data_IF_611765938405
#
_entry.id   IF_611765938405
#
_cell.length_a   1.000
_cell.length_b   1.000
_cell.length_c   1.000
_cell.angle_alpha   90.00
_cell.angle_beta   90.00
_cell.angle_gamma   90.00
#
_symmetry.space_group_name_H-M   'P 1'
#
loop_
_entity.id
_entity.type
_entity.pdbx_description
1 polymer ?
#
# COMPACT_ATOMS: atom_id res chain seq x y z
N UNK A 1 15.14 -19.96 -10.29
CA UNK A 1 15.34 -18.36 -10.02
C UNK A 1 14.32 -17.32 -9.99
N UNK A 2 13.59 -17.12 -8.82
CA UNK A 2 12.33 -16.39 -8.26
C UNK A 2 12.91 -14.58 -8.30
N UNK A 3 12.33 -14.23 -9.13
CA UNK A 3 11.79 -12.57 -9.34
C UNK A 3 12.39 -11.83 -8.32
N UNK A 4 13.06 -10.75 -8.35
CA UNK A 4 13.25 -10.36 -7.45
C UNK A 4 11.92 -8.89 -7.65
N UNK A 5 10.54 -9.46 -6.97
CA UNK A 5 9.20 -9.30 -7.03
C UNK A 5 9.38 -7.83 -6.09
N UNK A 6 10.00 -6.58 -6.92
CA UNK A 6 9.61 -5.24 -5.83
C UNK A 6 8.24 -4.61 -6.55
N UNK A 7 8.06 -4.31 -5.35
CA UNK A 7 6.82 -4.17 -5.25
C UNK A 7 6.19 -2.69 -6.36
N UNK A 8 5.60 -2.36 -6.56
CA UNK A 8 5.60 -0.90 -7.86
C UNK A 8 5.68 0.03 -6.59
N UNK A 9 5.84 1.20 -7.66
CA UNK A 9 5.68 2.35 -6.81
C UNK A 9 4.71 3.26 -7.86
N UNK A 10 4.34 3.99 -7.08
CA UNK A 10 3.11 5.25 -7.47
C UNK A 10 3.52 5.66 -8.08
N UNK A 11 3.91 6.30 -9.41
CA UNK A 11 4.49 7.04 -10.13
C UNK A 11 4.03 8.88 -10.06
N UNK A 12 2.56 8.93 -9.44
CA UNK A 12 2.28 10.35 -9.33
C UNK A 12 3.17 11.22 -8.06
N UNK A 13 3.28 12.23 -7.95
CA UNK A 13 3.66 12.94 -6.76
C UNK A 13 3.62 12.67 -5.32
N UNK A 14 4.18 12.71 -4.58
CA UNK A 14 3.75 12.29 -3.11
C UNK A 14 2.81 13.36 -2.19
N UNK A 15 2.58 14.53 -2.93
CA UNK A 15 1.79 15.34 -2.22
C UNK A 15 0.35 15.21 -3.12
N UNK A 16 0.03 14.67 -3.98
CA UNK A 16 -1.02 14.65 -4.86
C UNK A 16 -1.46 12.97 -4.55
N UNK A 17 -1.02 12.37 -4.10
CA UNK A 17 -0.72 11.01 -3.33
C UNK A 17 -1.23 11.15 -2.38
N UNK A 18 -0.93 11.88 -1.39
CA UNK A 18 -1.54 12.11 0.05
C UNK A 18 -2.63 13.09 0.18
N UNK A 19 -3.03 14.29 -1.14
CA UNK A 19 -4.40 14.57 -1.18
C UNK A 19 -5.42 13.99 -1.66
N UNK A 20 -5.27 12.89 -2.76
CA UNK A 20 -5.87 12.30 -3.40
C UNK A 20 -6.26 10.61 -1.80
N UNK A 21 -5.48 10.46 -1.17
CA UNK A 21 -5.83 9.31 -0.49
C UNK A 21 -6.33 10.09 0.93
N UNK A 22 -5.71 11.40 1.27
CA UNK A 22 -7.17 12.32 2.46
C UNK A 22 -8.04 12.39 1.74
N UNK A 23 -8.76 12.73 0.33
CA UNK A 23 -9.73 13.30 -0.37
C UNK A 23 -10.77 11.87 -0.96
N UNK A 24 -10.67 11.01 -1.26
CA UNK A 24 -10.84 10.15 -2.10
C UNK A 24 -10.40 8.72 -1.99
N UNK A 25 -10.34 8.30 -0.47
CA UNK A 25 -9.54 7.15 -0.35
C UNK A 25 -10.04 5.90 -0.97
N UNK A 26 -11.37 5.71 -1.18
CA UNK A 26 -11.70 4.18 -2.26
C UNK A 26 -11.49 4.06 -3.41
N UNK A 27 -11.57 5.32 -4.10
CA UNK A 27 -11.50 5.70 -5.74
C UNK A 27 -9.62 5.87 -5.75
N UNK A 28 -8.58 6.19 -4.64
CA UNK A 28 -7.37 6.06 -5.23
C UNK A 28 -6.47 4.44 -4.85
N UNK A 29 -7.53 3.69 -3.83
CA UNK A 29 -7.55 2.13 -3.64
C UNK A 29 -7.48 1.56 -5.35
N UNK A 30 -9.06 2.12 -5.57
CA UNK A 30 -9.62 1.24 -6.79
C UNK A 30 -8.69 2.01 -8.31
N UNK A 31 -8.43 2.87 -8.30
CA UNK A 31 -7.89 3.05 -9.59
C UNK A 31 -6.41 2.67 -9.35
N UNK A 32 -5.58 2.73 -8.47
CA UNK A 32 -3.99 2.12 -8.07
C UNK A 32 -4.04 0.77 -8.56
N UNK A 33 -5.01 -0.27 -7.56
CA UNK A 33 -5.14 -1.59 -7.90
C UNK A 33 -5.48 -1.92 -9.50
N UNK A 34 -6.59 -1.39 -9.96
CA UNK A 34 -6.46 -1.44 -11.48
C UNK A 34 -5.11 -1.17 -12.52
N UNK A 35 -4.30 -0.52 -11.75
CA UNK A 35 -3.22 -0.07 -12.72
C UNK A 35 -1.50 -0.51 -12.35
N UNK A 36 -1.39 -1.22 -10.34
CA UNK A 36 -0.59 -2.03 -10.29
C UNK A 36 -0.55 -3.00 -9.65
N UNK A 37 -1.79 -3.53 -9.32
CA UNK A 37 -2.81 -5.01 -8.89
C UNK A 37 -2.89 -4.83 -7.61
N UNK A 38 -2.46 -5.92 -7.04
CA UNK A 38 -2.75 -6.26 -5.74
C UNK A 38 -1.99 -5.82 -4.40
N UNK A 39 -0.66 -5.14 -4.98
CA UNK A 39 0.12 -4.73 -4.08
C UNK A 39 1.16 -3.52 -4.61
N UNK A 40 1.04 -2.34 -3.86
CA UNK A 40 1.83 -0.89 -4.56
C UNK A 40 2.33 -0.19 -3.14
N UNK A 41 3.68 0.43 -4.04
CA UNK A 41 4.24 1.44 -2.71
C UNK A 41 3.81 2.92 -3.15
N UNK A 42 3.15 3.70 -1.94
CA UNK A 42 2.82 4.85 -2.25
C UNK A 42 4.15 6.01 -1.36
N UNK A 43 4.04 7.15 -1.49
CA UNK A 43 4.88 7.80 -0.78
C UNK A 43 4.14 9.18 -0.30
N UNK A 44 3.49 9.25 0.67
CA UNK A 44 3.08 10.26 1.75
C UNK A 44 3.76 11.23 2.22
N UNK A 45 4.27 12.27 1.59
CA UNK A 45 5.65 13.01 1.65
C UNK A 45 6.77 12.31 1.42
N UNK A 46 7.72 13.35 2.26
CA UNK A 46 9.37 12.67 1.85
C UNK A 46 9.70 11.42 2.89
N UNK A 47 9.10 11.39 3.74
CA UNK A 47 9.45 10.20 4.97
C UNK A 47 8.41 9.12 5.09
N UNK A 48 7.28 9.22 4.51
CA UNK A 48 6.05 8.03 4.65
C UNK A 48 5.80 7.20 3.16
N UNK A 49 6.89 5.95 3.61
CA UNK A 49 6.79 5.20 2.30
C UNK A 49 5.85 3.79 3.06
N UNK A 50 4.88 4.01 2.13
CA UNK A 50 3.58 3.16 2.65
C UNK A 50 3.28 1.74 1.54
N UNK A 51 2.86 0.31 2.11
CA UNK A 51 2.62 -0.47 1.31
C UNK A 51 1.00 -0.62 0.77
N UNK A 52 0.32 -0.83 0.53
CA UNK A 52 -1.07 -1.34 -0.19
C UNK A 52 -1.65 -2.07 -0.35
N UNK A 53 -2.16 -3.45 0.16
CA UNK A 53 -2.50 -4.57 -0.15
C UNK A 53 -3.81 -5.07 -0.16
N UNK A 54 -4.07 -5.03 -1.25
CA UNK A 54 -5.70 -5.32 -2.05
C UNK A 54 -5.91 -6.97 -2.26
N UNK A 55 -4.98 -7.78 -1.55
CA UNK A 55 -5.04 -9.52 -2.19
C UNK A 55 -5.68 -10.11 -1.17
N UNK A 56 -6.96 -10.51 -1.29
CA UNK A 56 -7.79 -10.81 0.00
C UNK A 56 -6.87 -12.18 1.01
N UNK A 57 -6.29 -12.89 0.19
CA UNK A 57 -5.64 -13.60 1.24
C UNK A 57 -3.89 -12.80 2.15
N UNK A 58 -3.24 -11.90 1.66
CA UNK A 58 -2.78 -10.83 2.20
C UNK A 58 -3.23 -10.38 3.53
N UNK A 59 -4.28 -10.07 3.03
CA UNK A 59 -5.39 -8.79 4.19
C UNK A 59 -5.66 -10.01 5.00
N UNK A 60 -6.25 -11.41 4.91
CA UNK A 60 -6.66 -12.10 5.99
C UNK A 60 -5.02 -12.51 6.91
N UNK A 61 -3.62 -12.56 5.89
CA UNK A 61 -2.56 -12.79 6.75
C UNK A 61 -2.08 -11.86 7.38
N UNK A 62 -2.71 -10.57 7.39
CA UNK A 62 -2.34 -9.52 8.10
C UNK A 62 -2.95 -9.25 9.49
N UNK A 63 -4.07 -9.95 9.26
CA UNK A 63 -5.23 -9.56 10.64
C UNK A 63 -4.91 -11.48 11.68
N UNK A 64 -4.35 -12.39 10.69
CA UNK A 64 -4.34 -13.41 11.25
C UNK A 64 -3.11 -13.71 12.03
N UNK A 65 -2.19 -13.29 11.54
CA UNK A 65 -0.67 -13.47 12.37
C UNK A 65 -0.38 -13.11 13.22
N UNK A 66 -0.14 -13.92 14.65
CA UNK A 66 0.53 -13.15 15.57
C UNK A 66 1.00 -12.14 16.10
N UNK A 67 0.67 -10.82 16.47
CA UNK A 67 1.01 -9.59 16.04
C UNK A 67 2.31 -8.90 16.33
N UNK A 68 3.45 -10.28 16.50
CA UNK A 68 4.83 -9.88 16.69
C UNK A 68 5.44 -9.23 15.67
N UNK A 69 4.95 -9.73 14.08
CA UNK A 69 5.41 -8.65 13.16
C UNK A 69 4.50 -7.18 12.98
N UNK A 70 3.38 -6.83 13.68
CA UNK A 70 2.90 -5.62 13.37
C UNK A 70 2.27 -5.63 14.87
N UNK A 71 3.08 -4.62 15.22
CA UNK A 71 3.18 -4.01 16.95
C UNK A 71 2.37 -2.50 16.06
N UNK A 72 2.14 -2.08 17.45
CA UNK A 72 1.37 -0.81 17.28
C UNK A 72 1.75 0.33 18.71
N UNK A 73 2.62 0.91 18.25
CA UNK A 73 3.28 1.34 19.34
C UNK A 73 1.95 1.79 20.33
N UNK A 74 2.13 1.56 21.69
CA UNK A 74 1.29 1.66 22.51
C UNK A 74 2.67 1.89 24.36
#
# INVERSE_FOLDING_TARGET
MAPSNSIPAVSTSARIQLLNWIFRPLDYMDVNFHRYGDEFRCNFGDQYRWVFLNHPDAVKTMFSEDGAAFSAPG
#
